data_IF_415070859527
#
_entry.id   IF_415070859527
#
_cell.length_a   1.000
_cell.length_b   1.000
_cell.length_c   1.000
_cell.angle_alpha   90.00
_cell.angle_beta   90.00
_cell.angle_gamma   90.00
#
_symmetry.space_group_name_H-M   'P 1'
#
loop_
_entity.id
_entity.type
_entity.pdbx_description
1 polymer ?
#
# COMPACT_ATOMS: atom_id res chain seq x y z
N UNK A 1 -2.89 5.25 102.18
CA UNK A 1 -2.61 4.16 100.93
C UNK A 1 -2.55 5.34 99.44
N UNK A 2 -2.31 6.69 99.60
CA UNK A 2 -2.29 7.30 98.31
C UNK A 2 -0.82 7.99 97.99
N UNK A 3 -1.10 6.94 96.22
CA UNK A 3 0.15 7.08 95.30
C UNK A 3 -0.13 7.77 94.31
N UNK A 4 0.15 8.60 93.55
CA UNK A 4 0.24 9.55 92.39
C UNK A 4 0.77 8.64 91.19
N UNK A 5 0.22 8.53 90.71
CA UNK A 5 0.66 7.97 88.67
C UNK A 5 1.63 8.95 88.47
N UNK A 6 2.50 8.89 88.14
CA UNK A 6 3.37 9.92 87.12
C UNK A 6 3.11 9.50 85.98
N UNK A 7 3.18 10.56 85.19
CA UNK A 7 3.54 10.96 83.78
C UNK A 7 3.82 9.67 82.99
N UNK A 8 3.34 10.05 81.62
CA UNK A 8 3.98 9.77 80.01
C UNK A 8 3.23 10.67 79.28
N UNK A 9 3.39 11.32 78.25
CA UNK A 9 2.36 12.08 77.31
C UNK A 9 4.23 11.23 76.21
N UNK A 10 3.02 10.24 75.26
CA UNK A 10 3.74 9.97 73.99
C UNK A 10 3.20 11.08 72.75
N UNK A 11 3.81 11.50 71.91
CA UNK A 11 3.35 11.90 71.00
C UNK A 11 3.27 11.10 70.04
N UNK A 12 2.22 10.99 69.32
CA UNK A 12 2.03 10.09 68.30
C UNK A 12 2.76 10.54 67.07
N UNK A 13 3.52 10.53 66.55
CA UNK A 13 4.77 11.28 64.95
C UNK A 13 3.79 10.03 63.93
N UNK A 14 2.69 10.78 63.01
CA UNK A 14 2.21 10.25 62.03
C UNK A 14 3.18 10.40 60.84
N UNK A 15 4.48 9.68 60.92
CA UNK A 15 5.47 9.76 59.39
C UNK A 15 4.28 9.16 58.20
N UNK A 16 4.14 10.34 57.20
CA UNK A 16 3.41 10.17 56.02
C UNK A 16 4.66 9.35 55.10
N UNK A 17 4.31 7.86 54.79
CA UNK A 17 5.66 7.77 53.97
C UNK A 17 4.84 8.12 52.48
N UNK A 18 5.49 8.90 52.08
CA UNK A 18 4.94 9.42 50.53
C UNK A 18 6.10 8.26 49.61
N UNK A 19 5.57 7.73 49.24
CA UNK A 19 6.06 6.41 47.73
C UNK A 19 6.07 7.66 46.78
N UNK A 20 7.72 8.20 46.62
CA UNK A 20 8.13 9.09 45.23
C UNK A 20 8.01 8.08 44.03
N UNK A 21 7.18 7.87 43.32
CA UNK A 21 7.07 7.26 41.66
C UNK A 21 7.85 8.10 40.95
N UNK A 22 9.40 8.04 41.42
CA UNK A 22 10.37 8.44 40.07
C UNK A 22 9.41 7.85 38.72
N UNK A 23 8.88 8.88 37.94
CA UNK A 23 8.16 8.47 36.69
C UNK A 23 9.67 8.55 35.69
N UNK A 24 9.81 7.20 35.70
CA UNK A 24 11.19 6.35 34.60
C UNK A 24 10.56 6.68 33.26
N UNK A 25 10.34 8.35 32.68
CA UNK A 25 10.22 8.23 30.78
C UNK A 25 11.19 7.03 30.28
N UNK A 26 10.54 5.99 29.67
CA UNK A 26 10.53 5.64 28.80
C UNK A 26 10.83 6.27 27.54
N UNK A 27 11.43 6.65 27.10
CA UNK A 27 11.48 7.25 25.99
C UNK A 27 11.07 6.04 24.65
N UNK A 28 10.42 6.13 23.48
CA UNK A 28 9.76 5.09 22.75
C UNK A 28 10.63 4.72 22.02
N UNK A 29 11.65 3.73 21.77
CA UNK A 29 12.83 3.41 20.89
C UNK A 29 11.83 3.48 19.59
N UNK A 30 12.32 4.61 18.69
CA UNK A 30 11.88 4.58 17.02
C UNK A 30 11.99 2.88 16.72
N UNK A 31 11.24 1.98 16.15
CA UNK A 31 11.06 0.93 15.32
C UNK A 31 11.56 1.34 13.72
N UNK A 32 12.22 1.94 13.52
CA UNK A 32 12.84 1.57 12.08
C UNK A 32 12.12 2.21 10.74
N UNK A 33 12.53 3.16 10.44
CA UNK A 33 11.62 3.88 8.78
C UNK A 33 11.96 2.57 8.07
N UNK A 34 10.78 2.81 7.04
CA UNK A 34 11.00 1.92 6.00
C UNK A 34 12.26 1.29 5.48
N UNK A 35 12.31 0.20 5.69
CA UNK A 35 13.49 -0.56 5.57
C UNK A 35 14.08 -0.21 3.61
N UNK A 36 14.69 0.77 4.00
CA UNK A 36 15.75 1.00 2.72
C UNK A 36 16.31 0.02 2.23
N UNK A 37 16.37 -0.84 0.96
CA UNK A 37 16.16 -2.04 0.17
C UNK A 37 17.95 -1.39 0.43
N UNK A 38 18.47 -2.50 0.83
CA UNK A 38 19.52 -2.43 0.85
C UNK A 38 20.78 -2.75 -1.21
N UNK A 39 22.03 -2.67 -1.05
CA UNK A 39 22.80 -2.48 -1.94
C UNK A 39 22.49 -4.16 -3.14
N UNK A 40 21.97 -4.99 -2.36
CA UNK A 40 22.05 -6.20 -3.41
C UNK A 40 20.12 -6.60 -3.76
N UNK A 41 19.10 -5.38 -3.49
CA UNK A 41 18.32 -5.38 -3.41
C UNK A 41 17.90 -4.47 -4.70
N UNK A 42 18.48 -3.24 -5.01
CA UNK A 42 18.28 -2.58 -6.32
C UNK A 42 18.25 -2.77 -7.65
N UNK A 43 18.74 -4.15 -7.86
CA UNK A 43 18.21 -4.67 -9.01
C UNK A 43 17.15 -5.30 -9.00
N UNK A 44 16.20 -5.83 -7.87
CA UNK A 44 15.59 -6.29 -7.93
C UNK A 44 14.12 -5.34 -7.91
N UNK A 45 14.45 -4.30 -7.20
CA UNK A 45 13.73 -2.99 -7.26
C UNK A 45 13.34 -2.09 -8.52
N UNK A 46 14.51 -1.73 -9.04
CA UNK A 46 14.47 -0.71 -10.08
C UNK A 46 15.49 -1.17 -11.64
N UNK A 47 15.74 -2.72 -11.25
CA UNK A 47 16.75 -3.62 -12.37
C UNK A 47 15.64 -3.89 -13.36
N UNK A 48 15.77 -4.89 -14.46
CA UNK A 48 15.12 -5.46 -15.63
C UNK A 48 16.10 -6.59 -15.85
N UNK A 49 15.01 -7.69 -15.97
CA UNK A 49 15.95 -9.04 -16.28
C UNK A 49 16.51 -8.68 -17.84
N UNK A 50 17.45 -9.29 -18.21
CA UNK A 50 18.01 -9.42 -19.67
C UNK A 50 16.71 -9.94 -20.60
N UNK A 51 16.15 -10.87 -20.04
CA UNK A 51 15.18 -11.72 -21.09
C UNK A 51 13.88 -11.54 -20.17
N UNK A 52 13.10 -10.12 -20.19
CA UNK A 52 11.80 -10.52 -19.48
C UNK A 52 10.95 -11.26 -19.59
N UNK A 53 9.91 -11.76 -18.82
CA UNK A 53 8.90 -12.59 -18.88
C UNK A 53 8.01 -11.59 -19.20
N UNK A 54 6.38 -12.58 -19.12
CA UNK A 54 5.40 -11.19 -19.96
C UNK A 54 4.94 -10.68 -17.54
N UNK A 55 4.94 -12.10 -17.04
CA UNK A 55 4.78 -12.06 -16.19
C UNK A 55 5.42 -10.72 -15.22
N UNK A 56 6.50 -10.92 -15.31
CA UNK A 56 7.25 -9.71 -14.90
C UNK A 56 7.11 -8.49 -15.54
N UNK A 57 7.03 -8.45 -16.66
CA UNK A 57 6.60 -7.05 -17.66
C UNK A 57 5.32 -6.20 -17.19
N UNK A 58 4.24 -7.15 -16.70
CA UNK A 58 2.90 -7.28 -16.37
C UNK A 58 3.10 -6.40 -15.10
N UNK A 59 4.04 -7.07 -14.01
CA UNK A 59 4.23 -6.36 -12.94
C UNK A 59 5.11 -4.84 -12.89
N UNK A 60 6.07 -5.04 -13.63
CA UNK A 60 6.99 -3.56 -14.04
C UNK A 60 5.47 -2.47 -14.13
N UNK A 61 5.24 -2.86 -15.39
CA UNK A 61 4.04 -1.76 -15.88
C UNK A 61 2.97 -1.72 -14.55
N UNK A 62 2.43 -2.19 -14.20
CA UNK A 62 1.51 -1.92 -12.84
C UNK A 62 2.22 -1.29 -11.59
N UNK A 63 3.71 -1.36 -11.56
CA UNK A 63 3.92 -0.39 -10.28
C UNK A 63 4.39 0.80 -11.03
N UNK A 64 4.92 1.22 -12.60
CA UNK A 64 5.17 1.97 -13.29
C UNK A 64 3.59 3.33 -13.05
N UNK A 65 2.03 2.29 -13.16
CA UNK A 65 1.35 2.90 -12.79
C UNK A 65 0.26 3.09 -11.69
N UNK A 66 1.06 2.74 -10.82
CA UNK A 66 1.16 2.88 -9.52
C UNK A 66 1.97 4.55 -9.40
N UNK A 67 3.19 4.18 -8.97
CA UNK A 67 4.05 5.39 -8.55
C UNK A 67 5.30 5.13 -9.75
N UNK A 68 5.52 6.17 -11.04
CA UNK A 68 6.64 5.66 -12.07
C UNK A 68 7.71 6.49 -11.21
N UNK A 69 8.08 7.20 -10.16
CA UNK A 69 9.34 7.62 -10.33
C UNK A 69 10.01 7.01 -8.86
N UNK A 70 9.29 6.23 -8.38
CA UNK A 70 9.36 5.25 -7.30
C UNK A 70 9.83 3.90 -7.93
N UNK A 71 9.23 3.84 -8.90
CA UNK A 71 9.34 2.68 -9.90
C UNK A 71 10.92 2.29 -10.86
N UNK A 72 10.75 3.99 -10.93
CA UNK A 72 12.30 3.69 -11.93
C UNK A 72 13.28 4.48 -11.53
N UNK A 73 13.31 5.02 -10.15
CA UNK A 73 14.50 5.34 -9.33
C UNK A 73 14.45 6.95 -10.07
N UNK A 74 13.37 8.15 -10.17
CA UNK A 74 13.77 9.03 -10.87
C UNK A 74 13.38 10.04 -9.92
N UNK A 75 13.59 11.56 -10.17
CA UNK A 75 12.91 12.99 -9.25
C UNK A 75 11.76 12.40 -9.44
N UNK A 76 11.43 12.92 -8.00
CA UNK A 76 9.61 13.27 -8.31
C UNK A 76 9.28 14.51 -8.82
N UNK A 77 8.37 14.12 -9.82
CA UNK A 77 7.94 15.45 -10.81
C UNK A 77 7.58 16.57 -9.91
N UNK A 78 8.05 17.73 -10.07
CA UNK A 78 7.09 18.89 -9.76
C UNK A 78 5.80 19.48 -10.28
N UNK A 79 5.32 19.99 -9.09
CA UNK A 79 4.05 20.76 -9.64
C UNK A 79 2.49 19.93 -9.74
N UNK A 80 1.26 20.56 -10.15
CA UNK A 80 0.49 19.62 -10.43
C UNK A 80 0.32 18.94 -12.47
N UNK A 81 0.53 17.69 -12.57
CA UNK A 81 0.11 17.77 -14.06
C UNK A 81 -0.93 18.14 -14.83
N UNK A 82 -0.67 18.77 -15.85
CA UNK A 82 -1.43 19.92 -16.62
C UNK A 82 -2.43 19.41 -17.46
N UNK A 83 -2.84 17.96 -17.18
CA UNK A 83 -3.58 17.14 -17.54
C UNK A 83 -4.49 16.55 -17.25
N UNK A 84 -3.81 17.10 -15.33
CA UNK A 84 -4.98 16.91 -14.16
C UNK A 84 -6.24 17.63 -14.17
N UNK A 85 -8.03 17.52 -14.24
CA UNK A 85 -8.94 18.58 -14.22
C UNK A 85 -9.10 19.41 -13.34
N UNK A 86 -8.47 21.12 -13.77
CA UNK A 86 -9.07 22.05 -13.10
C UNK A 86 -9.88 22.06 -11.79
N UNK A 87 -11.16 20.83 -12.23
CA UNK A 87 -12.34 20.78 -11.29
C UNK A 87 -11.78 19.91 -10.01
N UNK A 88 -10.97 19.02 -10.07
CA UNK A 88 -10.19 17.97 -9.41
C UNK A 88 -9.83 18.58 -8.23
N UNK A 89 -9.53 17.90 -7.37
CA UNK A 89 -9.04 18.46 -5.73
C UNK A 89 -8.11 18.12 -5.61
N UNK A 90 -7.10 16.86 -6.16
CA UNK A 90 -5.88 16.96 -5.77
C UNK A 90 -4.09 17.97 -6.71
N UNK A 91 -3.17 18.17 -5.94
CA UNK A 91 -2.14 19.22 -6.55
C UNK A 91 -0.75 18.23 -6.43
N UNK A 92 0.00 18.74 -6.87
CA UNK A 92 1.18 18.26 -7.04
C UNK A 92 1.92 17.06 -7.48
N UNK A 93 2.75 15.89 -7.08
CA UNK A 93 3.79 15.16 -7.75
C UNK A 93 2.41 14.21 -7.65
N UNK A 94 1.74 13.48 -6.92
CA UNK A 94 0.58 13.04 -6.65
C UNK A 94 -0.60 12.99 -7.95
N UNK A 95 -0.47 13.62 -8.77
CA UNK A 95 -1.78 14.15 -9.92
C UNK A 95 -0.45 13.21 -11.36
N UNK A 96 0.53 13.09 -10.95
CA UNK A 96 1.63 12.58 -12.07
C UNK A 96 1.08 10.64 -11.94
N UNK A 97 0.48 10.04 -10.92
CA UNK A 97 0.23 8.61 -10.92
C UNK A 97 -0.58 8.27 -12.05
N UNK A 98 -0.83 7.47 -13.19
CA UNK A 98 -1.46 7.20 -13.17
C UNK A 98 -3.08 6.55 -12.58
N UNK A 99 -2.79 5.87 -11.97
CA UNK A 99 -4.18 5.44 -10.87
C UNK A 99 -4.90 6.70 -10.34
N UNK A 100 -4.21 8.49 -10.07
CA UNK A 100 -4.80 9.15 -9.66
C UNK A 100 -6.32 9.20 -10.47
N UNK A 101 -5.99 9.28 -11.50
CA UNK A 101 -6.70 9.40 -12.97
C UNK A 101 -7.97 8.19 -13.36
N UNK A 102 -7.16 7.50 -13.06
CA UNK A 102 -7.96 6.00 -13.65
C UNK A 102 -8.25 5.04 -12.78
N UNK A 103 -7.80 5.39 -11.22
CA UNK A 103 -8.22 4.62 -10.23
C UNK A 103 -7.37 3.61 -9.88
N UNK A 104 -7.63 3.06 -8.98
CA UNK A 104 -6.65 1.53 -8.44
C UNK A 104 -7.34 0.64 -8.81
N UNK A 105 -8.59 0.58 -9.31
CA UNK A 105 -9.35 -0.53 -9.57
C UNK A 105 -9.54 -0.25 -11.20
N UNK A 106 -9.15 0.15 -11.79
CA UNK A 106 -8.87 0.51 -13.48
C UNK A 106 -10.07 1.61 -13.85
N UNK A 107 -10.73 1.67 -13.07
CA UNK A 107 -12.33 2.45 -13.23
C UNK A 107 -12.52 3.58 -13.60
N UNK A 108 -11.84 4.16 -12.79
CA UNK A 108 -11.41 5.75 -12.79
C UNK A 108 -12.70 6.22 -12.36
N UNK A 109 -13.87 7.60 -13.09
CA UNK A 109 -14.87 7.89 -12.77
C UNK A 109 -16.19 6.87 -12.93
N UNK A 110 -15.90 5.81 -13.51
CA UNK A 110 -16.76 4.61 -12.87
C UNK A 110 -16.75 3.71 -11.88
N UNK A 111 -15.30 4.25 -10.98
CA UNK A 111 -15.09 3.21 -9.83
C UNK A 111 -15.13 3.75 -8.68
N UNK A 112 -13.95 3.05 -8.06
CA UNK A 112 -13.89 3.68 -6.26
C UNK A 112 -13.82 4.87 -6.28
N UNK A 113 -13.39 5.70 -7.51
CA UNK A 113 -13.10 7.20 -7.69
C UNK A 113 -14.10 7.77 -7.98
N UNK A 114 -15.17 7.17 -8.36
CA UNK A 114 -16.22 8.09 -8.72
C UNK A 114 -17.27 9.47 -8.18
N UNK A 115 -16.91 9.56 -6.88
CA UNK A 115 -16.99 10.25 -5.96
C UNK A 115 -15.64 10.90 -5.04
N UNK A 116 -15.82 11.75 -3.94
CA UNK A 116 -14.73 12.13 -2.98
C UNK A 116 -13.31 12.68 -3.71
N UNK A 117 -12.77 13.01 -2.99
CA UNK A 117 -11.11 13.91 -2.76
C UNK A 117 -10.32 13.32 -4.60
N UNK A 118 -10.64 11.99 -4.95
CA UNK A 118 -10.03 11.67 -6.18
C UNK A 118 -10.77 11.36 -7.04
N UNK A 119 -12.08 11.84 -7.15
CA UNK A 119 -13.05 11.59 -8.48
C UNK A 119 -12.36 13.06 -9.38
N UNK A 120 -11.92 12.62 -10.60
CA UNK A 120 -11.76 13.15 -11.56
C UNK A 120 -12.37 13.74 -13.06
N UNK A 121 -13.48 12.64 -12.79
CA UNK A 121 -14.67 12.30 -14.41
C UNK A 121 -13.90 12.12 -15.68
N UNK A 122 -12.45 11.70 -15.15
CA UNK A 122 -12.17 11.08 -16.29
C UNK A 122 -12.23 9.59 -16.10
N UNK A 123 -12.65 8.61 -17.20
CA UNK A 123 -12.90 6.90 -17.35
C UNK A 123 -11.24 6.41 -16.76
N UNK A 124 -11.91 5.26 -16.29
CA UNK A 124 -10.99 4.11 -16.27
C UNK A 124 -10.23 3.54 -17.69
N UNK A 125 -9.02 2.31 -17.70
CA UNK A 125 -8.69 2.10 -18.52
C UNK A 125 -9.19 0.33 -19.15
N UNK A 126 -9.60 0.32 -17.94
CA UNK A 126 -10.47 -1.33 -18.64
C UNK A 126 -11.45 -1.74 -20.00
N UNK A 127 -11.64 -0.01 -20.44
CA UNK A 127 -12.08 -0.90 -21.84
C UNK A 127 -10.61 -0.91 -23.14
N UNK A 128 -9.52 -0.87 -22.44
CA UNK A 128 -8.32 -1.03 -22.97
C UNK A 128 -7.97 -2.81 -23.68
N UNK A 129 -8.33 -2.89 -22.54
CA UNK A 129 -8.16 -4.81 -22.25
C UNK A 129 -8.38 -5.50 -23.63
N UNK A 130 -6.77 -6.33 -23.75
CA UNK A 130 -6.50 -7.07 -24.95
C UNK A 130 -6.67 -6.15 -26.28
N UNK A 131 -6.35 -5.17 -26.45
CA UNK A 131 -6.30 -4.18 -27.28
C UNK A 131 -4.62 -4.31 -27.44
N UNK A 132 -3.79 -4.92 -28.53
CA UNK A 132 -2.53 -4.59 -28.57
C UNK A 132 -1.88 -3.39 -28.08
N UNK A 133 -1.03 -3.81 -27.35
CA UNK A 133 -0.29 -3.16 -26.34
C UNK A 133 0.62 -1.65 -27.04
N UNK A 134 0.76 -1.84 -28.78
CA UNK A 134 1.62 -0.83 -29.28
C UNK A 134 0.22 0.20 -30.10
N UNK A 135 -1.02 -0.21 -29.89
CA UNK A 135 -1.81 0.56 -30.36
C UNK A 135 -2.59 1.57 -28.95
N UNK A 136 -2.31 1.11 -27.81
CA UNK A 136 -2.04 1.86 -26.34
C UNK A 136 -0.80 2.96 -26.30
N UNK A 137 0.10 2.47 -26.78
CA UNK A 137 1.16 3.14 -26.52
C UNK A 137 1.06 4.49 -27.48
N UNK A 138 0.90 4.79 -28.50
CA UNK A 138 0.77 6.31 -28.41
C UNK A 138 -0.23 7.08 -27.85
N UNK A 139 -1.03 6.62 -27.42
CA UNK A 139 -1.67 7.29 -26.19
C UNK A 139 -1.22 7.77 -25.40
N UNK A 140 -0.64 7.08 -24.82
CA UNK A 140 0.15 7.18 -23.40
C UNK A 140 1.83 8.31 -23.71
N UNK A 141 1.30 8.72 -24.88
CA UNK A 141 2.54 9.57 -25.22
C UNK A 141 1.94 10.61 -25.83
N UNK A 142 0.63 10.96 -26.02
CA UNK A 142 -0.39 11.57 -26.71
C UNK A 142 -0.39 13.28 -25.47
N UNK A 143 -0.90 14.38 -25.87
CA UNK A 143 -1.35 15.36 -25.03
C UNK A 143 -1.52 15.35 -23.74
N UNK A 144 -2.53 14.22 -23.48
CA UNK A 144 -3.02 13.98 -22.33
C UNK A 144 -2.72 13.50 -21.46
N UNK A 145 -1.38 12.66 -21.39
CA UNK A 145 -0.30 11.92 -20.80
C UNK A 145 1.05 12.91 -21.42
N UNK A 146 1.35 13.84 -20.56
CA UNK A 146 2.29 14.57 -20.49
C UNK A 146 4.04 14.50 -20.25
N UNK A 147 4.20 12.86 -20.15
CA UNK A 147 5.08 12.19 -20.17
C UNK A 147 6.36 12.46 -21.33
N UNK A 148 7.10 12.57 -21.07
CA UNK A 148 8.13 12.58 -21.50
C UNK A 148 9.16 11.79 -22.02
N UNK A 149 9.82 10.98 -22.84
CA UNK A 149 11.24 10.31 -22.90
C UNK A 149 11.85 9.90 -21.69
N UNK A 150 12.19 11.55 -21.27
CA UNK A 150 13.48 11.59 -20.19
C UNK A 150 12.64 10.91 -18.79
N UNK A 151 11.74 11.54 -18.84
CA UNK A 151 10.66 11.01 -17.44
C UNK A 151 10.75 8.99 -17.29
N UNK A 152 9.78 8.76 -18.42
CA UNK A 152 9.38 7.31 -18.59
C UNK A 152 10.00 6.82 -20.42
N UNK A 153 10.91 6.27 -20.60
CA UNK A 153 11.35 5.82 -21.61
C UNK A 153 9.82 4.89 -22.19
N UNK A 154 10.23 4.88 -23.79
CA UNK A 154 9.67 4.60 -24.44
C UNK A 154 9.57 2.83 -24.45
N UNK A 155 10.55 2.07 -23.89
CA UNK A 155 10.26 0.55 -23.10
C UNK A 155 9.68 0.82 -22.02
N UNK A 156 10.09 1.14 -20.87
CA UNK A 156 9.75 1.46 -19.69
C UNK A 156 7.66 2.17 -20.02
N UNK A 157 7.32 2.89 -21.34
CA UNK A 157 6.24 2.99 -21.56
C UNK A 157 5.44 2.38 -22.11
N UNK A 158 5.90 1.33 -22.79
CA UNK A 158 5.50 0.19 -23.19
C UNK A 158 5.20 -1.45 -22.55
N UNK A 159 5.78 -1.42 -21.44
CA UNK A 159 5.56 -2.04 -20.59
C UNK A 159 4.13 -1.24 -19.52
N UNK A 160 4.34 -0.12 -19.34
CA UNK A 160 2.47 0.31 -18.68
C UNK A 160 1.76 -0.02 -19.77
N UNK A 161 1.78 0.17 -21.57
CA UNK A 161 1.14 -0.24 -22.31
C UNK A 161 0.30 -1.98 -22.35
N UNK A 162 1.29 -2.39 -22.24
CA UNK A 162 1.07 -4.36 -22.26
C UNK A 162 0.45 -4.27 -20.61
N UNK A 163 0.62 -3.90 -19.63
CA UNK A 163 0.16 -3.93 -18.42
C UNK A 163 -1.28 -3.43 -18.56
N UNK A 164 -1.66 -2.54 -18.98
CA UNK A 164 -3.19 -1.96 -19.79
C UNK A 164 -3.61 -2.99 -20.35
N UNK A 165 -2.75 -3.73 -21.26
CA UNK A 165 -3.85 -4.88 -22.10
C UNK A 165 -3.77 -5.85 -21.77
N UNK A 166 -3.27 -6.69 -20.29
CA UNK A 166 -2.90 -7.79 -20.73
C UNK A 166 -3.27 -8.04 -18.71
N UNK A 167 -2.71 -6.91 -18.16
CA UNK A 167 -2.68 -6.85 -16.56
C UNK A 167 -3.69 -6.49 -16.04
N UNK A 168 -4.94 -6.37 -16.27
CA UNK A 168 -6.26 -5.80 -15.63
C UNK A 168 -7.38 -6.73 -15.14
N UNK A 169 -7.35 -6.70 -14.02
CA UNK A 169 -8.50 -7.34 -12.94
C UNK A 169 -9.09 -6.68 -12.85
N UNK A 170 -10.91 -7.35 -13.60
CA UNK A 170 -11.62 -6.48 -13.16
C UNK A 170 -12.05 -6.89 -11.39
N UNK A 171 -11.91 -5.51 -10.68
CA UNK A 171 -12.18 -5.84 -9.42
C UNK A 171 -13.33 -5.75 -8.81
N UNK A 172 -14.42 -5.35 -9.38
CA UNK A 172 -16.01 -5.36 -8.83
C UNK A 172 -16.43 -7.06 -8.45
N UNK A 173 -15.72 -8.09 -9.18
CA UNK A 173 -15.75 -9.20 -9.21
C UNK A 173 -15.36 -9.84 -7.53
N UNK A 174 -14.81 -8.55 -6.57
CA UNK A 174 -14.33 -9.10 -5.56
C UNK A 174 -13.99 -8.33 -4.21
N UNK A 175 -14.82 -6.95 -4.75
CA UNK A 175 -14.44 -5.74 -3.71
C UNK A 175 -15.77 -5.45 -3.97
N UNK A 176 -17.01 -4.68 -2.86
CA UNK A 176 -17.65 -4.11 -2.95
C UNK A 176 -17.69 -3.15 -2.81
N UNK A 177 -17.77 -2.02 -3.43
CA UNK A 177 -17.85 -0.71 -3.94
C UNK A 177 -19.04 0.33 -3.12
N UNK A 178 -19.35 0.13 -2.76
CA UNK A 178 -20.64 0.67 -1.62
C UNK A 178 -19.92 0.64 -0.17
N UNK A 179 -19.05 -0.36 0.50
CA UNK A 179 -18.28 -0.26 1.71
C UNK A 179 -16.89 -0.42 1.17
N UNK A 180 -16.31 -0.47 0.09
CA UNK A 180 -14.92 -0.56 -0.15
C UNK A 180 -14.52 -2.02 0.73
N UNK A 181 -14.96 -2.68 1.00
CA UNK A 181 -14.51 -4.17 1.40
C UNK A 181 -14.45 -5.38 0.32
N UNK A 182 -13.40 -6.23 0.77
CA UNK A 182 -13.25 -7.71 0.23
C UNK A 182 -14.96 -8.21 0.18
N UNK A 183 -15.61 -8.67 -0.86
CA UNK A 183 -16.82 -9.52 -0.89
C UNK A 183 -16.39 -10.82 -0.06
N UNK A 184 -17.65 -11.19 0.66
CA UNK A 184 -17.00 -12.10 1.33
C UNK A 184 -17.50 -13.50 1.15
N UNK A 185 -16.33 -14.29 0.97
CA UNK A 185 -16.29 -15.56 0.13
C UNK A 185 -16.20 -15.66 -1.57
N UNK A 186 -15.36 -14.36 -2.32
CA UNK A 186 -15.25 -14.23 -3.49
C UNK A 186 -13.43 -14.42 -3.50
N UNK A 187 -12.97 -15.40 -2.68
CA UNK A 187 -11.88 -16.23 -3.15
C UNK A 187 -11.76 -17.35 -1.54
N UNK A 188 -10.83 -18.27 -1.98
CA UNK A 188 -10.71 -19.48 -0.97
C UNK A 188 -10.08 -19.08 -0.04
N UNK A 189 -10.98 -18.98 1.18
CA UNK A 189 -9.83 -18.29 2.44
C UNK A 189 -8.54 -19.15 2.61
N UNK A 190 -9.07 -20.79 2.76
CA UNK A 190 -7.58 -21.34 2.94
C UNK A 190 -6.64 -21.20 1.95
N UNK A 191 -6.83 -21.05 0.56
CA UNK A 191 -5.99 -21.33 -0.12
C UNK A 191 -5.15 -19.75 -0.34
N UNK A 192 -5.65 -18.53 -0.02
CA UNK A 192 -5.21 -17.68 0.65
C UNK A 192 -4.18 -17.47 1.62
N UNK A 193 -4.87 -18.37 2.72
CA UNK A 193 -4.05 -18.77 3.82
C UNK A 193 -2.86 -18.87 3.72
N UNK A 194 -2.65 -20.52 2.83
CA UNK A 194 -1.32 -21.10 2.56
C UNK A 194 -0.51 -20.30 1.49
N UNK A 195 -0.99 -19.11 0.86
CA UNK A 195 -0.42 -18.62 -0.23
C UNK A 195 0.56 -17.35 0.99
N UNK A 196 -0.28 -16.64 1.87
CA UNK A 196 0.18 -15.83 2.58
C UNK A 196 1.28 -16.64 3.72
N UNK A 197 1.60 -17.33 3.93
CA UNK A 197 2.17 -18.03 5.42
C UNK A 197 3.35 -18.73 4.65
N UNK A 198 2.92 -19.01 3.63
CA UNK A 198 5.00 -19.48 2.46
C UNK A 198 5.24 -18.24 1.57
N UNK A 199 4.62 -17.55 1.88
CA UNK A 199 5.64 -16.36 0.63
C UNK A 199 5.54 -15.25 1.27
N UNK A 200 4.39 -14.29 2.08
CA UNK A 200 4.18 -13.14 2.31
C UNK A 200 4.45 -13.19 4.04
N UNK A 201 4.10 -14.31 4.96
CA UNK A 201 5.21 -14.21 6.17
C UNK A 201 6.17 -13.90 5.99
N UNK A 202 7.10 -14.51 4.93
CA UNK A 202 8.52 -14.38 5.33
C UNK A 202 8.83 -13.23 5.66
N UNK A 203 8.49 -11.80 5.57
CA UNK A 203 8.49 -10.45 5.62
C UNK A 203 7.37 -10.10 7.02
N UNK A 204 6.41 -10.44 5.94
CA UNK A 204 5.15 -9.61 7.06
C UNK A 204 4.51 -10.05 8.49
N UNK A 205 5.20 -11.70 8.53
CA UNK A 205 5.25 -12.11 9.75
C UNK A 205 3.78 -13.09 9.97
N UNK A 206 3.33 -14.24 10.46
CA UNK A 206 2.33 -15.12 10.06
C UNK A 206 1.12 -14.34 10.67
N UNK A 207 1.05 -12.94 11.43
CA UNK A 207 -0.37 -12.33 11.88
C UNK A 207 -0.06 -11.17 10.90
N UNK A 208 0.97 -10.55 10.01
CA UNK A 208 0.76 -9.78 9.35
C UNK A 208 1.62 -8.26 9.92
N UNK A 209 1.75 -8.19 11.09
CA UNK A 209 2.05 -7.36 11.89
C UNK A 209 4.00 -6.99 12.03
N UNK A 210 4.73 -7.97 11.27
CA UNK A 210 6.15 -8.06 11.72
C UNK A 210 6.31 -6.59 10.96
N UNK A 211 6.12 -5.90 10.02
CA UNK A 211 6.06 -4.76 9.32
C UNK A 211 5.23 -3.24 10.01
N UNK A 212 5.61 -2.65 10.27
CA UNK A 212 4.54 -1.39 10.66
C UNK A 212 5.60 -0.11 9.78
N UNK A 213 4.33 0.30 9.23
CA UNK A 213 4.44 1.44 8.18
C UNK A 213 3.93 2.88 9.12
N UNK A 214 2.83 2.55 10.09
CA UNK A 214 2.66 3.44 11.13
C UNK A 214 3.58 4.96 11.23
N UNK A 215 2.92 6.04 11.17
CA UNK A 215 3.85 7.46 11.67
C UNK A 215 3.31 7.45 13.16
N UNK A 216 4.77 7.89 13.61
CA UNK A 216 4.14 8.39 15.52
C UNK A 216 3.14 7.56 16.10
N UNK A 217 1.67 7.33 16.83
CA UNK A 217 1.32 6.77 17.20
C UNK A 217 0.24 5.81 16.63
N UNK A 218 0.40 5.94 15.58
CA UNK A 218 -0.86 5.74 14.71
C UNK A 218 0.71 3.99 13.96
N UNK A 219 -0.53 2.87 13.71
CA UNK A 219 0.30 1.54 13.29
C UNK A 219 -0.35 1.47 12.11
N UNK A 220 0.33 0.80 11.05
CA UNK A 220 -0.35 0.21 9.45
C UNK A 220 0.36 -1.30 9.35
N UNK A 221 -0.47 -2.44 9.14
CA UNK A 221 0.18 -3.57 8.82
C UNK A 221 -0.66 -3.92 7.08
N UNK A 222 -0.27 -4.64 7.10
CA UNK A 222 -1.10 -5.60 6.24
C UNK A 222 -2.34 -5.71 6.18
N UNK A 223 -2.86 -6.19 7.02
CA UNK A 223 -4.22 -5.93 7.66
C UNK A 223 -5.02 -4.97 7.56
N UNK A 224 -4.46 -3.69 8.30
CA UNK A 224 -5.00 -2.50 8.37
C UNK A 224 -4.86 -2.00 6.86
N UNK A 225 -4.43 -1.48 6.03
CA UNK A 225 -4.22 -1.48 4.63
C UNK A 225 -5.44 -2.29 3.87
N UNK A 226 -5.39 -3.89 3.84
CA UNK A 226 -6.32 -4.36 3.18
C UNK A 226 -7.75 -4.32 3.50
N UNK A 227 -8.04 -3.56 5.07
CA UNK A 227 -9.62 -3.25 5.23
C UNK A 227 -10.17 -2.45 4.40
N UNK A 228 -9.17 -1.69 4.63
CA UNK A 228 -9.48 0.17 4.35
C UNK A 228 -8.99 0.41 2.88
N UNK A 229 -8.00 -0.06 2.18
CA UNK A 229 -7.61 0.12 0.81
C UNK A 229 -7.33 -1.48 -0.03
N UNK A 230 -8.52 -2.42 0.09
CA UNK A 230 -8.34 -3.43 -0.84
C UNK A 230 -7.98 -3.33 -2.38
N UNK A 231 -8.38 -2.17 -3.03
CA UNK A 231 -8.37 -2.22 -4.79
C UNK A 231 -6.51 -1.41 -4.57
N UNK A 232 -6.18 -0.95 -3.56
CA UNK A 232 -4.25 -0.51 -3.76
C UNK A 232 -3.69 -2.24 -3.52
N UNK A 233 -4.33 -2.85 -1.84
CA UNK A 233 -3.46 -3.65 -1.95
C UNK A 233 -3.53 -4.50 -3.16
N UNK A 234 -4.50 -5.07 -3.64
CA UNK A 234 -4.62 -5.93 -4.75
C UNK A 234 -3.56 -5.44 -5.71
N UNK A 235 -3.44 -4.27 -6.19
CA UNK A 235 -3.03 -3.73 -7.23
C UNK A 235 -0.84 -4.14 -6.85
N UNK A 236 -0.72 -3.72 -5.55
CA UNK A 236 0.43 -4.26 -4.63
C UNK A 236 0.42 -5.44 -4.68
N UNK A 237 -0.04 -6.23 -4.31
CA UNK A 237 0.38 -7.72 -4.31
C UNK A 237 0.80 -8.14 -5.76
N UNK A 238 -0.26 -7.57 -6.70
CA UNK A 238 -0.33 -8.17 -8.15
C UNK A 238 1.30 -7.60 -8.74
N UNK A 239 1.32 -6.58 -8.03
CA UNK A 239 3.12 -6.01 -9.14
C UNK A 239 3.79 -5.60 -8.15
N UNK A 240 4.13 -5.81 -7.02
CA UNK A 240 4.96 -4.95 -6.11
C UNK A 240 4.70 -3.59 -5.61
N UNK A 241 5.20 -2.99 -4.87
CA UNK A 241 4.71 -1.78 -4.09
C UNK A 241 6.28 -0.87 -4.53
N UNK A 242 6.03 0.22 -5.40
CA UNK A 242 7.24 0.57 -6.12
C UNK A 242 7.92 1.54 -5.04
N UNK A 243 9.60 1.20 -5.59
CA UNK A 243 10.61 1.81 -4.35
C UNK A 243 11.35 0.41 -3.26
N UNK A 244 9.86 -0.34 -3.34
CA UNK A 244 10.72 -1.25 -2.12
C UNK A 244 10.58 -3.16 -2.58
N UNK A 245 11.44 -3.53 -2.27
CA UNK A 245 12.03 -5.01 -2.07
C UNK A 245 10.61 -5.90 -1.48
N UNK A 246 9.66 -5.70 -2.30
CA UNK A 246 8.30 -6.49 -1.99
C UNK A 246 8.15 -7.53 -3.11
N UNK A 247 7.96 -8.70 -2.71
CA UNK A 247 7.60 -10.12 -3.99
C UNK A 247 6.10 -9.23 -4.50
N UNK A 248 6.39 -9.58 -5.68
CA UNK A 248 5.03 -10.10 -6.44
C UNK A 248 3.94 -11.22 -6.77
N UNK A 249 2.96 -11.17 -7.18
CA UNK A 249 2.46 -12.77 -7.23
C UNK A 249 1.67 -13.07 -8.79
N UNK A 250 2.38 -12.44 -9.89
CA UNK A 250 2.05 -12.02 -11.42
C UNK A 250 2.15 -13.73 -11.28
N UNK A 251 2.83 -14.58 -11.36
CA UNK A 251 3.08 -15.59 -11.79
C UNK A 251 1.75 -16.87 -11.11
N UNK A 252 0.91 -16.48 -9.88
CA UNK A 252 0.08 -16.73 -8.84
C UNK A 252 -1.72 -16.56 -10.47
N UNK A 253 -1.91 -17.78 -10.36
CA UNK A 253 -3.91 -17.00 -11.12
C UNK A 253 -4.50 -16.03 -10.28
N UNK A 254 -4.91 -15.63 -10.96
CA UNK A 254 -5.94 -14.15 -10.47
C UNK A 254 -6.72 -14.57 -9.24
N UNK A 255 -6.98 -15.99 -9.69
CA UNK A 255 -7.94 -16.55 -8.20
C UNK A 255 -7.04 -16.64 -7.15
N UNK A 256 -6.28 -16.86 -7.18
CA UNK A 256 -4.90 -17.05 -6.16
C UNK A 256 -4.36 -15.98 -5.48
N UNK A 257 -4.55 -14.96 -6.17
CA UNK A 257 -4.94 -13.37 -6.05
C UNK A 257 -5.93 -13.18 -5.10
N UNK A 258 -7.13 -13.07 -5.52
CA UNK A 258 -8.59 -12.89 -5.05
C UNK A 258 -8.50 -13.79 -3.45
N UNK A 259 -7.84 -15.01 -3.84
CA UNK A 259 -8.29 -15.87 -2.55
C UNK A 259 -7.21 -15.33 -1.35
N UNK A 260 -5.86 -14.57 -1.69
CA UNK A 260 -4.75 -13.91 -1.11
C UNK A 260 -5.55 -13.09 -0.64
N UNK A 261 -6.35 -12.27 -1.29
CA UNK A 261 -6.92 -10.86 -1.00
C UNK A 261 -7.93 -11.18 0.27
N UNK A 262 -8.56 -12.92 -0.12
CA UNK A 262 -9.69 -12.75 1.01
C UNK A 262 -9.14 -13.17 2.71
N UNK A 263 -7.61 -13.83 2.39
CA UNK A 263 -7.14 -14.08 3.88
C UNK A 263 -6.56 -12.78 4.78
N UNK A 264 -5.91 -11.96 3.40
CA UNK A 264 -5.21 -10.50 4.42
C UNK A 264 -6.13 -9.81 4.73
N UNK A 265 -7.43 -9.67 4.25
CA UNK A 265 -8.41 -8.44 4.97
C UNK A 265 -9.32 -8.80 6.30
N UNK A 266 -8.44 -10.34 7.12
CA UNK A 266 -8.69 -10.56 7.60
C UNK A 266 -7.83 -10.77 9.07
N UNK A 267 -6.57 -10.27 8.49
CA UNK A 267 -5.55 -10.29 9.23
C UNK A 267 -5.49 -9.24 10.30
N UNK A 268 -4.95 -9.11 11.51
CA UNK A 268 -4.98 -8.14 12.51
C UNK A 268 -5.09 -6.90 12.02
N UNK A 269 -5.53 -5.67 12.59
CA UNK A 269 -5.31 -4.34 11.98
C UNK A 269 -4.73 -3.44 13.00
N UNK A 270 -4.68 -3.52 13.83
CA UNK A 270 -3.95 -3.09 14.86
C UNK A 270 -3.10 -3.93 16.24
N UNK A 271 -2.09 -3.68 16.73
CA UNK A 271 -1.33 -3.84 18.29
C UNK A 271 -1.75 -4.98 18.91
N UNK A 272 -3.20 -4.42 19.68
CA UNK A 272 -3.64 -5.32 20.58
C UNK A 272 -4.95 -6.10 19.94
N UNK A 273 -4.97 -6.42 18.48
CA UNK A 273 -5.85 -7.41 18.19
C UNK A 273 -5.41 -8.72 18.38
#
# INVERSE_FOLDING_TARGET
MKLKKLTRRSAVFVAAVGLLFSAQTVSAEVSVAPQEHGPQQQEFVHGAPQVPSLEWTLAAGGRIYDNWWEALDRSEPEGTNPAYPASAKQEGAGTWRCKECHGWDYLGAEGIYRKGSHFTGIKGVMGMRGKPAESIFPILRDANHPYTPDMITDEEMLRVATFISEGLTDMRAFIDYETRKVISGAGNFERGRAIFQTTCAACHGFDGRAMDWGEGDEHNFVGTEAAELPDEVYNKISNAHPGAAMINTRAFSVQDRISLMTYIATLPTGIDD
#
